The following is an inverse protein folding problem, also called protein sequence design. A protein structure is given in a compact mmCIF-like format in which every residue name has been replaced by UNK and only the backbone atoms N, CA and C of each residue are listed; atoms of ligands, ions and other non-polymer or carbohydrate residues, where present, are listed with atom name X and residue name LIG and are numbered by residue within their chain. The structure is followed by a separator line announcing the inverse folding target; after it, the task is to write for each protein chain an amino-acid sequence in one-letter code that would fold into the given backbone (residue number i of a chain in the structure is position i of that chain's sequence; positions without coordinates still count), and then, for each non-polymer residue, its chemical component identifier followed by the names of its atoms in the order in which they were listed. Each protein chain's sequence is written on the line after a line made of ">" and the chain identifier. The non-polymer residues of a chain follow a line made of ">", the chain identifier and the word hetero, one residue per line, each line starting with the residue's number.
data_IF_596305442838
#
_entry.id   IF_596305442838
#
_cell.length_a   1.000
_cell.length_b   1.000
_cell.length_c   1.000
_cell.angle_alpha   90.00
_cell.angle_beta   90.00
_cell.angle_gamma   90.00
#
_symmetry.space_group_name_H-M   'P 1'
#
loop_
_entity.id
_entity.type
_entity.pdbx_description
1 polymer ?
#
# COMPACT_ATOMS: atom_id res chain seq x y z
N UNK A 1 -18.54 -7.20 7.31
CA UNK A 1 -17.17 -7.10 6.86
C UNK A 1 -16.61 -7.33 8.23
N UNK A 2 -16.69 -5.94 9.41
CA UNK A 2 -15.80 -6.21 10.78
C UNK A 2 -16.27 -7.07 11.15
N UNK A 3 -17.35 -7.86 11.44
CA UNK A 3 -18.09 -9.20 12.47
C UNK A 3 -17.05 -10.33 11.60
N UNK A 4 -17.27 -10.40 10.59
CA UNK A 4 -16.64 -11.55 9.93
C UNK A 4 -15.25 -11.69 10.06
N UNK A 5 -14.17 -10.31 10.26
CA UNK A 5 -12.98 -10.23 10.78
C UNK A 5 -12.57 -10.53 11.90
N UNK A 6 -13.90 -10.37 12.68
CA UNK A 6 -13.66 -10.81 14.65
C UNK A 6 -13.83 -12.30 14.48
N UNK A 7 -14.94 -13.18 13.86
CA UNK A 7 -14.99 -14.86 13.14
C UNK A 7 -13.79 -15.00 12.88
N UNK A 8 -12.79 -14.90 11.89
CA UNK A 8 -11.86 -15.18 11.77
C UNK A 8 -10.54 -15.18 12.53
N UNK A 9 -10.64 -14.73 13.34
CA UNK A 9 -9.50 -14.23 14.96
C UNK A 9 -8.47 -12.68 14.22
N UNK A 10 -9.18 -11.84 13.41
CA UNK A 10 -8.04 -11.24 12.98
C UNK A 10 -9.01 -10.01 13.71
N UNK A 11 -8.23 -9.31 14.65
CA UNK A 11 -8.22 -8.12 15.88
C UNK A 11 -7.85 -6.93 14.84
N UNK A 12 -8.63 -5.94 14.94
CA UNK A 12 -8.71 -4.44 13.62
C UNK A 12 -7.41 -4.02 14.73
N UNK A 13 -6.42 -3.58 14.13
CA UNK A 13 -5.42 -3.23 14.93
C UNK A 13 -5.25 -1.48 14.28
N UNK A 14 -5.16 -0.47 15.35
CA UNK A 14 -4.81 0.98 15.20
C UNK A 14 -3.87 1.41 14.29
N UNK A 15 -3.96 1.82 13.26
CA UNK A 15 -2.78 2.17 12.89
C UNK A 15 -3.06 3.35 13.14
N UNK A 16 -1.85 4.03 13.54
CA UNK A 16 -1.10 5.50 14.09
C UNK A 16 -0.20 6.25 13.56
N UNK A 17 1.69 5.04 13.53
CA UNK A 17 2.57 5.32 13.39
C UNK A 17 2.87 4.66 11.68
N UNK A 18 3.14 5.78 10.95
CA UNK A 18 3.63 5.43 9.46
C UNK A 18 5.18 5.82 9.27
N UNK A 19 6.03 4.93 8.89
CA UNK A 19 7.37 4.94 8.38
C UNK A 19 7.20 4.92 6.90
N UNK A 20 7.70 6.15 6.15
CA UNK A 20 7.98 6.07 4.66
C UNK A 20 8.95 5.97 4.18
N UNK A 21 9.75 5.05 3.80
CA UNK A 21 11.60 5.23 2.81
C UNK A 21 11.05 5.99 1.43
N UNK A 22 11.53 7.19 1.17
CA UNK A 22 11.67 7.74 -0.10
C UNK A 22 10.59 8.60 0.05
N UNK A 23 11.37 10.40 -0.74
CA UNK A 23 10.39 11.33 -0.33
C UNK A 23 9.98 11.42 -2.36
N UNK A 24 9.34 10.92 -2.67
CA UNK A 24 8.86 10.69 -4.15
C UNK A 24 7.54 11.52 -3.80
N UNK A 25 6.78 11.94 -5.17
CA UNK A 25 5.82 12.52 -5.62
C UNK A 25 4.32 11.23 -4.84
N UNK A 26 4.11 10.13 -4.52
CA UNK A 26 3.89 9.65 -4.32
C UNK A 26 3.53 9.67 -2.37
N UNK A 27 5.14 9.34 -1.44
CA UNK A 27 5.10 9.94 -0.34
C UNK A 27 4.62 11.14 0.41
N UNK A 28 4.98 12.20 -0.64
CA UNK A 28 4.61 14.01 -0.60
C UNK A 28 2.88 14.02 -0.23
N UNK A 29 2.49 13.26 -1.81
CA UNK A 29 0.60 13.15 -1.58
C UNK A 29 0.16 12.67 -0.84
N UNK A 30 1.05 11.64 -0.47
CA UNK A 30 0.47 10.65 0.88
C UNK A 30 0.27 11.40 1.78
N UNK A 31 1.09 12.23 2.64
CA UNK A 31 1.44 12.76 3.47
C UNK A 31 0.54 13.94 4.01
N UNK A 32 0.27 14.48 2.81
CA UNK A 32 -0.64 15.74 2.63
C UNK A 32 -2.31 15.05 3.19
N UNK A 33 -2.41 14.03 2.56
CA UNK A 33 -3.85 13.62 1.97
C UNK A 33 -4.26 13.43 3.89
N UNK A 34 -2.92 12.87 4.77
CA UNK A 34 -3.12 11.61 5.58
C UNK A 34 -2.45 12.19 6.93
N UNK A 35 -1.96 13.19 7.27
CA UNK A 35 -0.58 13.68 8.20
C UNK A 35 -1.71 13.86 9.53
N UNK A 36 -3.25 14.74 9.34
CA UNK A 36 -3.86 14.44 10.46
C UNK A 36 -4.57 13.59 10.80
N UNK A 37 -4.54 12.27 10.64
CA UNK A 37 -4.90 10.68 10.95
C UNK A 37 -3.56 10.27 11.34
N UNK A 38 -2.71 9.97 10.68
CA UNK A 38 -1.52 9.25 10.99
C UNK A 38 -0.35 10.10 11.36
N UNK A 39 0.81 9.54 12.56
CA UNK A 39 2.23 9.90 12.43
C UNK A 39 2.79 9.87 11.96
N UNK A 40 3.03 10.64 10.87
CA UNK A 40 4.25 10.28 9.72
C UNK A 40 5.72 10.26 9.61
N UNK A 41 6.56 9.21 9.63
CA UNK A 41 7.85 9.95 9.30
C UNK A 41 8.56 9.18 7.84
N UNK A 42 9.52 10.37 7.19
CA UNK A 42 9.41 10.38 5.71
C UNK A 42 11.20 9.79 6.38
N UNK A 43 11.97 9.21 5.66
CA UNK A 43 13.12 8.78 5.09
C UNK A 43 13.31 9.19 4.19
N UNK A 44 14.63 10.10 3.06
CA UNK A 44 15.20 10.09 2.00
C UNK A 44 16.57 10.57 2.30
N UNK A 45 17.48 10.06 1.61
CA UNK A 45 18.49 10.48 1.21
C UNK A 45 19.25 11.59 0.68
N UNK A 46 18.16 11.87 -0.10
CA UNK A 46 18.35 13.36 -0.99
C UNK A 46 18.29 15.08 0.24
N UNK A 47 19.32 15.23 0.20
CA UNK A 47 19.23 16.69 1.43
C UNK A 47 18.37 17.21 0.99
N UNK A 48 17.77 17.62 -0.66
CA UNK A 48 17.15 18.63 -1.36
C UNK A 48 15.58 18.49 -1.24
N UNK A 49 15.67 17.52 -0.98
CA UNK A 49 14.27 16.83 -1.07
C UNK A 49 13.65 16.64 0.78
N UNK A 50 14.42 16.56 1.28
CA UNK A 50 14.04 16.29 2.65
C UNK A 50 14.21 17.88 3.28
N UNK A 51 14.93 18.74 2.73
CA UNK A 51 14.00 20.12 2.98
C UNK A 51 13.17 20.63 2.24
N UNK A 52 13.09 20.33 0.93
CA UNK A 52 11.32 20.32 0.63
C UNK A 52 10.08 20.13 1.24
N UNK A 53 10.59 18.39 1.74
CA UNK A 53 9.30 18.02 2.25
C UNK A 53 9.10 18.54 3.48
N UNK A 54 10.29 18.96 4.50
CA UNK A 54 10.25 19.28 5.54
C UNK A 54 9.33 21.21 5.68
N UNK A 55 9.45 21.73 4.47
CA UNK A 55 8.72 22.91 4.39
C UNK A 55 7.25 22.49 3.74
N UNK A 56 6.90 21.88 3.08
CA UNK A 56 5.26 21.19 2.48
C UNK A 56 4.74 20.43 3.76
N UNK A 57 5.50 19.86 4.80
CA UNK A 57 4.93 18.91 5.46
C UNK A 57 5.17 19.23 6.95
N UNK A 58 5.28 20.37 7.60
CA UNK A 58 5.41 20.24 8.99
C UNK A 58 4.84 19.84 10.42
N UNK A 59 3.96 19.10 10.34
CA UNK A 59 3.13 18.04 10.86
C UNK A 59 4.00 16.63 10.64
N UNK A 60 4.97 16.40 9.46
CA UNK A 60 5.60 15.36 9.37
C UNK A 60 7.49 14.87 9.72
N UNK A 61 7.11 14.28 10.29
CA UNK A 61 8.95 14.08 11.09
C UNK A 61 9.76 13.30 9.97
N UNK A 62 10.78 14.50 9.13
CA UNK A 62 11.59 13.92 7.53
C UNK A 62 12.45 13.79 8.32
N UNK A 63 13.56 13.47 7.82
CA UNK A 63 14.83 12.29 8.37
C UNK A 63 15.61 12.65 6.69
N UNK A 64 16.84 12.70 7.15
CA UNK A 64 17.65 12.68 5.84
C UNK A 64 18.56 11.83 6.07
N UNK A 65 18.38 10.83 5.72
CA UNK A 65 19.41 9.43 5.66
C UNK A 65 19.42 8.20 4.65
N UNK A 66 19.86 7.07 4.57
CA UNK A 66 19.95 5.99 3.66
C UNK A 66 18.76 5.09 4.57
N UNK A 67 17.30 5.39 3.70
CA UNK A 67 16.54 4.39 4.18
C UNK A 67 16.09 2.56 3.97
N UNK A 68 17.60 2.50 3.63
CA UNK A 68 18.50 0.72 3.12
C UNK A 68 19.50 0.76 4.34
N UNK A 69 19.47 1.62 4.95
CA UNK A 69 20.80 1.45 6.51
C UNK A 69 19.92 1.42 7.66
N UNK A 70 20.45 -0.43 7.98
CA UNK A 70 19.74 -0.78 8.96
C UNK A 70 19.91 -0.44 10.53
N UNK A 71 21.20 1.25 10.96
CA UNK A 71 21.51 1.65 11.75
C UNK A 71 20.71 2.98 12.09
N UNK A 72 20.20 3.25 10.94
CA UNK A 72 19.51 4.59 10.54
C UNK A 72 18.06 4.04 10.70
N UNK A 73 17.67 3.03 10.11
CA UNK A 73 16.16 2.11 10.94
C UNK A 73 16.04 2.52 12.32
N UNK A 74 17.33 1.63 13.01
CA UNK A 74 17.02 1.64 14.19
C UNK A 74 17.15 2.69 15.10
N UNK A 75 18.15 3.70 14.82
CA UNK A 75 17.90 4.90 15.42
C UNK A 75 16.68 5.11 15.45
N UNK A 76 15.53 5.58 14.36
CA UNK A 76 14.92 6.03 14.16
C UNK A 76 13.35 5.23 14.37
N UNK A 77 13.85 3.95 15.60
CA UNK A 77 12.86 3.29 16.25
C UNK A 77 11.80 2.60 15.26
N UNK A 78 12.15 1.62 13.97
CA UNK A 78 11.33 1.11 12.87
C UNK A 78 10.60 0.39 13.45
N UNK A 79 10.56 -0.18 14.17
CA UNK A 79 10.01 -1.77 15.30
C UNK A 79 8.29 -1.08 16.24
N UNK A 80 8.56 0.61 16.72
CA UNK A 80 7.65 0.81 16.88
C UNK A 80 6.02 1.41 15.82
N UNK A 81 6.43 1.34 14.75
CA UNK A 81 5.47 1.65 13.50
C UNK A 81 4.79 0.70 13.20
N UNK A 82 3.37 1.31 12.36
CA UNK A 82 1.97 0.00 12.67
C UNK A 82 2.75 -0.42 11.15
N UNK A 83 2.98 0.76 10.22
CA UNK A 83 3.12 0.02 8.92
C UNK A 83 4.26 0.88 8.35
N UNK A 84 4.96 0.38 7.41
CA UNK A 84 6.31 0.76 6.36
C UNK A 84 6.02 0.86 5.48
N UNK A 85 6.08 1.38 4.38
CA UNK A 85 6.24 2.04 3.49
C UNK A 85 7.27 2.24 2.82
N UNK A 86 7.69 1.88 1.32
CA UNK A 86 8.97 1.66 0.58
C UNK A 86 8.48 2.19 -0.69
N UNK A 87 8.19 3.17 -1.41
CA UNK A 87 8.34 4.14 -1.81
C UNK A 87 8.86 5.04 -2.72
N UNK A 88 10.64 4.17 -2.59
CA UNK A 88 11.61 4.77 -3.81
C UNK A 88 11.47 4.70 -5.52
N UNK A 89 11.87 4.87 -6.11
CA UNK A 89 12.21 4.53 -7.37
C UNK A 89 12.45 3.62 -8.07
N UNK A 90 13.64 2.77 -7.20
CA UNK A 90 14.20 1.48 -7.13
C UNK A 90 13.11 0.22 -6.83
N UNK A 91 12.57 -0.51 -7.61
CA UNK A 91 11.89 -1.40 -7.05
C UNK A 91 12.79 -2.49 -6.17
N UNK A 92 13.80 -2.42 -6.38
CA UNK A 92 14.77 -3.30 -5.51
C UNK A 92 14.99 -2.63 -4.28
N UNK A 93 15.60 -1.67 -4.38
CA UNK A 93 15.51 -1.02 -3.08
C UNK A 93 14.38 -1.73 -2.03
N UNK A 94 12.82 -1.05 -2.74
CA UNK A 94 11.94 -1.69 -1.87
C UNK A 94 11.56 -2.46 -1.22
N UNK A 95 11.95 -3.25 -2.25
CA UNK A 95 11.89 -4.97 -2.12
C UNK A 95 12.59 -5.18 -0.45
N UNK A 96 13.94 -4.58 -0.64
CA UNK A 96 14.89 -5.05 0.67
C UNK A 96 15.24 -4.42 1.83
N UNK A 97 14.10 -2.66 1.52
CA UNK A 97 13.47 -2.24 3.04
C UNK A 97 12.73 -2.64 3.36
N UNK A 98 10.99 -3.33 2.45
CA UNK A 98 10.54 -4.07 3.02
C UNK A 98 10.57 -5.48 3.82
N UNK A 99 11.50 -6.39 3.24
CA UNK A 99 12.41 -7.25 4.04
C UNK A 99 13.18 -7.02 5.44
N UNK A 100 13.61 -6.21 5.38
CA UNK A 100 14.41 -5.13 6.74
C UNK A 100 13.79 -4.67 7.59
N UNK A 101 12.32 -3.93 7.28
CA UNK A 101 11.25 -3.45 8.17
C UNK A 101 10.71 -5.17 8.86
N UNK A 102 10.54 -6.29 8.18
CA UNK A 102 9.97 -7.34 8.44
C UNK A 102 10.69 -7.39 10.09
N UNK A 103 12.26 -7.64 9.47
CA UNK A 103 13.11 -8.08 10.30
C UNK A 103 13.02 -7.39 11.83
N UNK A 104 12.55 -5.71 11.55
CA UNK A 104 12.06 -5.14 12.86
C UNK A 104 10.55 -5.09 13.40
N UNK A 105 10.27 -6.26 12.85
CA UNK A 105 8.58 -6.76 13.42
C UNK A 105 7.80 -5.79 12.99
N UNK A 106 7.63 -5.31 11.85
CA UNK A 106 6.73 -4.14 11.66
C UNK A 106 5.66 -4.80 11.09
N UNK A 107 4.41 -4.55 11.76
CA UNK A 107 3.46 -5.46 11.39
C UNK A 107 2.41 -5.34 9.36
N UNK A 108 2.75 -4.74 8.81
CA UNK A 108 2.45 -4.32 7.40
C UNK A 108 3.34 -3.57 6.82
N UNK A 109 4.10 -4.06 5.84
CA UNK A 109 4.70 -3.56 4.97
C UNK A 109 4.20 -2.84 3.89
N UNK A 110 4.45 -2.30 2.72
CA UNK A 110 3.98 -1.66 1.34
C UNK A 110 5.27 -1.53 0.31
N UNK A 111 5.51 -1.82 -0.36
CA UNK A 111 5.87 -1.84 -1.56
C UNK A 111 6.07 -1.30 -2.77
N UNK A 112 6.32 -0.06 -3.25
CA UNK A 112 6.39 -0.07 -5.01
C UNK A 112 7.22 -0.66 -5.50
N UNK A 113 6.92 -1.47 -6.64
CA UNK A 113 7.66 -1.92 -7.50
C UNK A 113 7.04 -1.76 -8.79
N UNK A 114 7.45 -1.27 -9.67
CA UNK A 114 7.67 -0.48 -10.81
C UNK A 114 7.69 -1.14 -12.02
N UNK A 115 8.72 -2.17 -11.77
CA UNK A 115 9.43 -3.25 -12.68
C UNK A 115 8.28 -4.59 -12.26
N UNK A 116 7.55 -5.27 -13.41
CA UNK A 116 6.42 -5.98 -13.40
C UNK A 116 7.51 -7.56 -13.09
N UNK A 117 8.89 -7.58 -13.42
CA UNK A 117 9.64 -8.61 -13.52
C UNK A 117 9.39 -8.98 -12.01
N UNK A 118 9.62 -8.26 -11.06
CA UNK A 118 10.09 -8.54 -9.54
C UNK A 118 8.86 -8.52 -8.84
N UNK A 119 7.42 -8.64 -9.23
CA UNK A 119 6.17 -8.72 -8.95
C UNK A 119 6.09 -9.99 -8.43
N UNK A 120 6.24 -11.08 -9.43
CA UNK A 120 6.16 -12.50 -8.82
C UNK A 120 7.50 -12.84 -8.02
N UNK A 121 8.24 -12.05 -8.03
CA UNK A 121 9.72 -12.69 -7.26
C UNK A 121 9.30 -12.14 -5.65
N UNK A 122 8.47 -10.67 -5.59
CA UNK A 122 8.39 -9.96 -4.35
C UNK A 122 7.26 -10.39 -3.64
N UNK A 123 6.24 -11.29 -4.39
CA UNK A 123 5.29 -12.03 -4.00
C UNK A 123 6.06 -13.06 -2.79
N UNK A 124 6.60 -13.99 -3.64
CA UNK A 124 7.26 -15.40 -3.13
C UNK A 124 8.23 -15.20 -1.87
N UNK A 125 8.67 -13.55 -1.82
CA UNK A 125 9.75 -13.31 -0.75
C UNK A 125 8.68 -13.19 0.64
N UNK A 126 7.46 -12.67 0.30
CA UNK A 126 5.87 -12.15 1.37
C UNK A 126 6.56 -11.45 2.46
N UNK A 127 6.79 -10.16 1.29
CA UNK A 127 7.30 -8.70 1.67
C UNK A 127 5.93 -8.12 2.07
N UNK A 128 5.22 -8.29 2.24
CA UNK A 128 3.83 -7.64 2.48
C UNK A 128 2.80 -7.32 0.92
N UNK A 129 2.42 -6.01 1.13
CA UNK A 129 1.75 -5.71 -0.02
C UNK A 129 2.29 -4.89 -0.83
N UNK A 130 2.00 -5.12 -2.07
CA UNK A 130 3.50 -4.52 -3.34
C UNK A 130 2.24 -3.93 -4.25
N UNK A 131 2.25 -2.82 -4.50
CA UNK A 131 1.81 -1.94 -5.43
C UNK A 131 2.35 -1.78 -6.64
N UNK A 132 1.90 -0.91 -7.70
CA UNK A 132 2.44 -0.70 -9.16
C UNK A 132 1.43 -0.12 -9.68
N UNK A 133 2.06 1.28 -10.05
CA UNK A 133 1.40 2.48 -10.76
C UNK A 133 0.62 2.50 -11.87
N UNK A 134 1.22 1.83 -12.69
CA UNK A 134 1.19 0.89 -14.19
C UNK A 134 -0.16 -0.15 -13.77
N UNK A 135 -0.48 -0.80 -12.97
CA UNK A 135 -1.49 -1.46 -13.12
C UNK A 135 -2.39 -0.94 -12.11
N UNK A 136 -2.20 -0.38 -11.27
CA UNK A 136 -3.52 0.60 -10.29
C UNK A 136 -3.70 1.20 -11.37
N UNK A 137 -3.50 1.89 -12.20
CA UNK A 137 -3.90 3.37 -13.44
C UNK A 137 -4.46 2.08 -14.42
N UNK A 138 -4.01 1.54 -14.65
CA UNK A 138 -4.86 0.40 -15.85
C UNK A 138 -6.20 -0.16 -14.96
N UNK A 139 -6.48 -0.70 -13.92
CA UNK A 139 -7.43 -1.38 -13.39
C UNK A 139 -9.01 -0.14 -13.17
N UNK A 140 -7.89 1.10 -12.88
CA UNK A 140 -8.81 2.41 -12.73
C UNK A 140 -9.44 2.21 -13.45
N UNK A 141 -8.70 2.59 -15.43
CA UNK A 141 -8.88 2.66 -16.31
C UNK A 141 -10.38 1.79 -17.18
N UNK A 142 -9.99 0.63 -16.18
CA UNK A 142 -10.76 -0.44 -16.93
C UNK A 142 -12.09 -0.38 -16.21
N UNK A 143 -12.02 0.38 -15.17
CA UNK A 143 -13.45 0.73 -13.87
C UNK A 143 -14.30 1.73 -14.59
N UNK A 144 -13.21 2.74 -15.05
CA UNK A 144 -14.33 3.85 -15.99
C UNK A 144 -15.01 3.87 -17.18
N UNK A 145 -14.42 2.25 -17.92
CA UNK A 145 -14.67 1.86 -18.81
C UNK A 145 -15.48 0.64 -18.81
N UNK A 146 -16.23 0.39 -17.65
CA UNK A 146 -17.31 -0.56 -17.13
C UNK A 146 -18.58 0.42 -16.75
N UNK A 147 -19.60 0.02 -17.69
CA UNK A 147 -20.76 1.00 -17.50
C UNK A 147 -21.35 1.04 -15.97
N UNK A 148 -21.94 2.28 -15.65
CA UNK A 148 -22.01 2.81 -14.00
C UNK A 148 -22.75 1.90 -13.32
N UNK A 149 -23.20 0.55 -13.60
CA UNK A 149 -24.07 -0.36 -12.86
C UNK A 149 -22.77 -1.39 -11.68
N UNK A 150 -21.78 -1.06 -12.61
CA UNK A 150 -20.36 -1.81 -11.88
C UNK A 150 -19.91 -0.90 -10.72
N UNK A 151 -20.24 -1.00 -9.62
CA UNK A 151 -19.23 -0.23 -8.73
C UNK A 151 -18.10 -0.27 -7.97
N UNK A 152 -17.31 -1.69 -8.49
CA UNK A 152 -16.40 -2.35 -7.97
C UNK A 152 -15.85 -3.38 -8.41
N UNK A 153 -15.57 -3.15 -9.97
CA UNK A 153 -13.91 -4.02 -10.61
C UNK A 153 -12.82 -3.78 -9.92
N UNK A 154 -12.39 -4.77 -9.65
CA UNK A 154 -11.27 -4.80 -9.21
C UNK A 154 -10.24 -6.10 -10.09
N UNK A 155 -9.49 -5.53 -10.88
CA UNK A 155 -8.87 -6.38 -11.32
C UNK A 155 -7.74 -6.62 -10.08
N UNK A 156 -7.14 -8.43 -10.46
CA UNK A 156 -6.28 -8.84 -9.34
C UNK A 156 -4.99 -8.62 -10.31
N UNK A 157 -4.25 -7.96 -10.02
CA UNK A 157 -2.85 -8.18 -10.41
C UNK A 157 -2.03 -9.27 -10.55
N UNK A 158 -1.98 -9.99 -11.25
CA UNK A 158 -1.82 -11.32 -11.81
C UNK A 158 -2.24 -12.70 -11.22
N UNK A 159 -4.09 -12.76 -11.35
CA UNK A 159 -4.27 -13.60 -11.36
C UNK A 159 -5.35 -13.54 -12.83
N UNK A 160 -5.65 -14.76 -13.28
CA UNK A 160 -6.36 -15.03 -14.25
C UNK A 160 -7.51 -15.15 -14.61
N UNK A 161 -8.05 -13.82 -12.97
CA UNK A 161 -9.66 -13.78 -12.90
C UNK A 161 -9.53 -12.16 -12.62
N UNK A 162 -11.00 -11.80 -12.57
CA UNK A 162 -11.06 -10.75 -11.75
C UNK A 162 -12.53 -10.76 -11.24
N UNK A 163 -12.11 -9.70 -10.25
CA UNK A 163 -13.57 -9.87 -8.89
C UNK A 163 -14.38 -8.60 -9.51
N UNK A 164 -15.37 -8.53 -9.44
CA UNK A 164 -16.38 -7.38 -9.50
C UNK A 164 -17.24 -7.49 -8.73
N UNK A 165 -17.68 -6.38 -8.32
CA UNK A 165 -18.98 -6.18 -7.26
C UNK A 165 -20.43 -5.21 -8.01
N UNK A 166 -21.26 -6.61 -8.38
CA UNK A 166 -22.21 -5.94 -9.30
C UNK A 166 -23.47 -5.69 -8.70
N UNK A 167 -24.03 -4.41 -8.83
CA UNK A 167 -25.39 -4.43 -8.28
C UNK A 167 -26.68 -4.79 -8.99
N UNK A 168 -27.62 -5.67 -8.27
CA UNK A 168 -28.10 -7.12 -8.83
C UNK A 168 -30.07 -6.05 -8.98
N UNK A 169 -30.06 -5.67 -9.99
CA UNK A 169 -31.40 -5.39 -10.44
C UNK A 169 -32.89 -6.00 -10.05
N UNK A 170 -33.87 -5.62 -9.17
CA UNK A 170 -34.82 -6.52 -8.72
C UNK A 170 -35.80 -7.25 -9.39
N UNK A 171 -35.36 -6.84 -10.95
CA UNK A 171 -36.12 -8.06 -11.92
C UNK A 171 -34.98 -8.71 -13.11
N UNK A 172 -33.98 -9.13 -12.37
CA UNK A 172 -32.72 -9.61 -13.25
C UNK A 172 -32.97 -11.23 -13.09
N UNK A 173 -33.13 -11.58 -14.44
CA UNK A 173 -33.61 -13.04 -14.42
C UNK A 173 -33.17 -14.18 -13.92
N UNK A 174 -31.91 -14.43 -13.15
CA UNK A 174 -31.04 -14.59 -12.49
C UNK A 174 -31.20 -14.41 -10.57
N UNK A 175 -31.80 -13.48 -10.49
CA UNK A 175 -31.86 -13.15 -8.71
C UNK A 175 -33.71 -14.10 -8.64
N UNK A 176 -34.01 -15.40 -9.38
CA UNK A 176 -35.59 -15.72 -8.84
C UNK A 176 -34.76 -17.13 -8.55
N UNK A 177 -33.55 -17.81 -8.62
CA UNK A 177 -33.08 -18.89 -8.44
C UNK A 177 -31.90 -19.08 -7.46
N UNK A 178 -31.72 -20.13 -6.24
CA UNK A 178 -30.77 -19.80 -5.57
C UNK A 178 -29.34 -20.11 -5.98
N UNK A 179 -28.07 -19.42 -5.94
CA UNK A 179 -26.95 -19.54 -6.52
C UNK A 179 -26.58 -21.03 -6.53
N UNK A 180 -26.83 -21.98 -5.44
CA UNK A 180 -26.46 -23.74 -6.01
C UNK A 180 -27.18 -24.26 -7.15
N UNK A 181 -28.27 -23.47 -7.85
CA UNK A 181 -28.94 -23.77 -9.21
C UNK A 181 -28.09 -23.41 -10.09
N UNK A 182 -27.77 -22.00 -10.22
CA UNK A 182 -26.43 -21.80 -10.80
C UNK A 182 -25.78 -22.26 -11.79
#
# INVERSE_FOLDING_TARGET
>A
IENVRTLCGKRKRSMKRLMIIGGSDIAERFATVYHDKYHIKIIDEDRDKCEHLATMLPDCEIVCGDGLDVDVLRENNTSQYDAFMALTDSSEANILACMTAKEFTVPKTVANVENLQFISQAENLNIGTIINKKLLASSYIFQLLLDADEENAKCLSLATADAGELLVKKNAKKTREPVRKL
#
